data_IF_243003751473
#
_entry.id   IF_243003751473
#
_cell.length_a   1.000
_cell.length_b   1.000
_cell.length_c   1.000
_cell.angle_alpha   90.00
_cell.angle_beta   90.00
_cell.angle_gamma   90.00
#
_symmetry.space_group_name_H-M   'P 1'
#
loop_
_entity.id
_entity.type
_entity.pdbx_description
1 polymer ?
#
# COMPACT_ATOMS: atom_id res chain seq x y z
N UNK A 1 4.87 -9.33 23.99
CA UNK A 1 4.10 -8.07 22.98
C UNK A 1 4.24 -8.23 21.73
N UNK A 2 2.68 -8.61 21.24
CA UNK A 2 2.21 -9.40 19.58
C UNK A 2 2.14 -7.88 18.82
N UNK A 3 3.29 -7.61 17.91
CA UNK A 3 2.94 -6.14 17.39
C UNK A 3 1.72 -6.67 16.11
N UNK A 4 0.74 -6.26 16.71
CA UNK A 4 -0.01 -6.16 15.24
C UNK A 4 0.53 -5.39 14.32
N UNK A 5 0.54 -5.76 13.19
CA UNK A 5 1.26 -5.26 12.11
C UNK A 5 -0.14 -4.58 11.02
N UNK A 6 0.21 -3.11 11.06
CA UNK A 6 -1.22 -2.44 10.50
C UNK A 6 -0.69 -2.71 8.63
N UNK A 7 -1.80 -2.53 7.86
CA UNK A 7 -1.99 -2.67 6.59
C UNK A 7 -3.03 -1.53 6.17
N UNK A 8 -2.03 -1.10 5.15
CA UNK A 8 -3.05 0.14 4.16
C UNK A 8 -3.43 -0.74 3.13
N UNK A 9 -4.92 -0.01 2.64
CA UNK A 9 -5.19 -1.07 1.59
C UNK A 9 -5.57 -0.10 0.12
N UNK A 10 -4.94 0.02 -0.71
CA UNK A 10 -4.99 0.82 -1.89
C UNK A 10 -5.80 0.01 -2.78
N UNK A 11 -6.95 0.99 -3.03
CA UNK A 11 -7.70 0.34 -4.19
C UNK A 11 -7.68 1.25 -5.76
N UNK A 12 -7.73 0.46 -6.80
CA UNK A 12 -7.04 1.26 -8.09
C UNK A 12 -5.78 1.45 -8.63
N UNK A 13 -5.03 0.26 -7.49
CA UNK A 13 -3.19 0.45 -7.14
C UNK A 13 -3.06 -0.11 -8.91
N UNK A 14 -3.58 -0.19 -9.81
CA UNK A 14 -2.50 -0.22 -11.23
C UNK A 14 -2.89 1.19 -11.91
N UNK A 15 -3.40 2.38 -11.57
CA UNK A 15 -3.58 3.77 -12.14
C UNK A 15 -2.31 4.60 -12.16
N UNK A 16 -2.11 5.23 -12.40
CA UNK A 16 -0.99 6.56 -12.54
C UNK A 16 -0.90 6.77 -10.76
N UNK A 17 -2.21 7.30 -10.57
CA UNK A 17 -1.92 7.71 -8.81
C UNK A 17 -1.43 6.24 -7.93
N UNK A 18 -1.92 5.44 -8.11
CA UNK A 18 -2.06 4.05 -7.06
C UNK A 18 -0.97 3.73 -7.71
N UNK A 19 -0.23 3.69 -8.20
CA UNK A 19 1.61 3.10 -8.58
C UNK A 19 2.25 4.45 -8.13
N UNK A 20 2.49 5.66 -8.39
CA UNK A 20 2.82 6.34 -7.49
C UNK A 20 2.82 6.43 -6.08
N UNK A 21 1.88 5.96 -5.56
CA UNK A 21 1.19 6.03 -3.85
C UNK A 21 1.93 4.86 -3.52
N UNK A 22 1.50 3.31 -4.08
CA UNK A 22 2.32 2.26 -3.78
C UNK A 22 4.02 2.53 -3.66
N UNK A 23 4.02 3.19 -4.55
CA UNK A 23 5.94 3.81 -4.23
C UNK A 23 6.36 4.63 -3.27
N UNK A 24 5.30 5.66 -3.07
CA UNK A 24 5.78 6.11 -1.56
C UNK A 24 5.42 5.25 -0.19
N UNK A 25 4.48 4.67 -0.27
CA UNK A 25 4.22 3.63 0.88
C UNK A 25 5.01 2.64 1.19
N UNK A 26 5.50 2.06 -0.32
CA UNK A 26 6.89 1.04 0.47
C UNK A 26 8.16 1.96 0.50
N UNK A 27 8.34 2.78 0.29
CA UNK A 27 9.54 3.46 0.23
C UNK A 27 9.09 4.17 2.37
N UNK A 28 8.41 4.42 2.14
CA UNK A 28 8.03 4.29 3.80
C UNK A 28 7.95 3.65 4.68
N UNK A 29 8.02 2.50 4.27
CA UNK A 29 8.10 0.66 5.31
C UNK A 29 6.92 0.60 5.62
N UNK A 30 5.60 0.73 5.20
CA UNK A 30 4.54 0.47 4.97
C UNK A 30 4.06 -0.50 4.45
N UNK A 31 3.45 -1.33 5.38
CA UNK A 31 2.91 -2.67 4.66
C UNK A 31 1.49 -2.26 4.09
N UNK A 32 1.37 -2.73 2.81
CA UNK A 32 0.09 -2.21 1.79
C UNK A 32 -0.24 -3.70 1.32
N UNK A 33 -1.69 -3.58 0.93
CA UNK A 33 -2.72 -4.67 0.55
C UNK A 33 -2.86 -3.65 -0.74
N UNK A 34 -2.52 -3.99 -2.28
CA UNK A 34 -3.06 -3.34 -3.27
C UNK A 34 -4.03 -4.16 -4.42
N UNK A 35 -5.58 -3.43 -4.19
CA UNK A 35 -6.25 -4.08 -5.04
C UNK A 35 -6.19 -3.42 -6.49
N UNK A 36 -6.66 -4.22 -7.64
CA UNK A 36 -6.56 -4.07 -9.04
C UNK A 36 -7.72 -4.47 -9.57
N UNK A 37 -8.36 -3.99 -11.07
CA UNK A 37 -9.47 -4.80 -11.38
C UNK A 37 -8.45 -6.67 -12.23
#
# INVERSE_FOLDING_TARGET
>A
MTFLKEYVIVSGASGFIGKHLLEALKKSGISVVAITR
#
